data_IF_941100342506
#
_entry.id   IF_941100342506
#
_cell.length_a   1.000
_cell.length_b   1.000
_cell.length_c   1.000
_cell.angle_alpha   90.00
_cell.angle_beta   90.00
_cell.angle_gamma   90.00
#
_symmetry.space_group_name_H-M   'P 1'
#
loop_
_entity.id
_entity.type
_entity.pdbx_description
1 polymer ?
#
# COMPACT_ATOMS: atom_id res chain seq x y z
N UNK A 1 18.63 -32.68 -21.68
CA UNK A 1 18.12 -32.41 -20.32
C UNK A 1 17.56 -30.80 -19.89
N UNK A 2 16.49 -30.78 -20.22
CA UNK A 2 15.42 -29.05 -20.51
C UNK A 2 15.03 -29.37 -18.86
N UNK A 3 15.71 -28.34 -18.25
CA UNK A 3 15.07 -27.94 -16.92
C UNK A 3 13.93 -27.10 -17.09
N UNK A 4 12.64 -27.64 -16.74
CA UNK A 4 11.36 -27.20 -16.22
C UNK A 4 11.43 -26.31 -15.00
N UNK A 5 11.82 -24.66 -15.00
CA UNK A 5 11.30 -24.09 -13.75
C UNK A 5 9.87 -24.13 -13.53
N UNK A 6 9.40 -24.96 -12.53
CA UNK A 6 8.13 -24.49 -12.28
C UNK A 6 7.90 -23.00 -11.51
N UNK A 7 7.15 -22.61 -12.38
CA UNK A 7 6.62 -21.13 -11.64
C UNK A 7 5.37 -21.09 -10.94
N UNK A 8 5.61 -21.57 -9.34
CA UNK A 8 4.51 -21.61 -8.77
C UNK A 8 3.66 -20.52 -8.44
N UNK A 9 2.93 -20.02 -8.98
CA UNK A 9 1.35 -19.44 -9.07
C UNK A 9 0.98 -19.48 -8.11
N UNK A 10 1.25 -18.62 -7.27
CA UNK A 10 -0.01 -18.65 -6.27
C UNK A 10 -0.91 -17.47 -5.85
N UNK A 11 -1.80 -17.92 -6.48
CA UNK A 11 -3.10 -16.76 -6.69
C UNK A 11 -3.60 -17.09 -5.76
N UNK A 12 -3.44 -16.27 -4.84
CA UNK A 12 -4.25 -15.86 -3.16
C UNK A 12 -5.04 -15.25 -3.76
N UNK A 13 -6.39 -15.49 -4.23
CA UNK A 13 -7.18 -14.80 -3.93
C UNK A 13 -8.17 -14.84 -2.65
N UNK A 14 -8.00 -13.65 -2.31
CA UNK A 14 -8.97 -13.45 -0.79
C UNK A 14 -9.01 -11.78 -0.39
N UNK A 15 -10.24 -11.38 -1.08
CA UNK A 15 -11.00 -10.59 -0.72
C UNK A 15 -11.36 -10.20 0.77
N UNK A 16 -11.03 -9.17 1.76
CA UNK A 16 -11.66 -8.72 2.78
C UNK A 16 -10.62 -8.04 3.35
N UNK A 17 -11.09 -6.49 3.72
CA UNK A 17 -11.04 -5.58 4.46
C UNK A 17 -9.44 -4.89 4.03
N UNK A 18 -9.94 -3.44 3.34
CA UNK A 18 -8.91 -2.20 3.69
C UNK A 18 -9.17 -2.17 5.31
N UNK A 19 -8.18 -3.47 6.04
CA UNK A 19 -8.16 -2.15 7.38
C UNK A 19 -7.24 -0.93 7.33
N UNK A 20 -8.11 0.06 8.20
CA UNK A 20 -7.55 1.35 8.12
C UNK A 20 -6.31 1.00 8.91
N UNK A 21 -4.95 0.29 9.03
CA UNK A 21 -4.19 0.25 9.93
C UNK A 21 -2.88 0.53 8.61
N UNK A 22 -2.26 1.33 8.94
CA UNK A 22 -0.54 1.77 7.81
C UNK A 22 0.26 0.34 8.84
N UNK A 23 -0.03 -1.18 9.38
CA UNK A 23 0.05 -1.77 9.38
C UNK A 23 1.12 -2.88 8.34
N UNK A 24 1.07 -2.82 7.70
CA UNK A 24 1.98 -3.81 6.09
C UNK A 24 2.13 -2.62 5.37
N UNK A 25 3.38 -3.45 4.16
CA UNK A 25 2.97 -2.64 3.26
C UNK A 25 2.56 -2.20 2.40
N UNK A 26 1.49 -3.14 1.86
CA UNK A 26 0.62 -3.10 0.61
C UNK A 26 -0.50 -1.77 1.73
N UNK A 27 -0.85 -2.48 2.89
CA UNK A 27 -2.03 -1.55 3.21
C UNK A 27 -1.56 0.02 2.97
N UNK A 28 0.08 -0.04 3.43
CA UNK A 28 0.44 1.72 3.27
C UNK A 28 0.48 2.34 1.82
N UNK A 29 0.46 1.04 0.69
CA UNK A 29 0.82 1.26 -0.60
C UNK A 29 -0.84 1.82 -0.92
N UNK A 30 -1.85 0.96 -0.59
CA UNK A 30 -2.80 0.97 -1.07
C UNK A 30 -3.43 2.75 -0.03
N UNK A 31 -3.47 2.94 1.07
CA UNK A 31 -3.75 4.25 1.69
C UNK A 31 -3.16 5.60 0.65
N UNK A 32 -1.58 5.25 0.38
CA UNK A 32 -0.90 6.54 -0.50
C UNK A 32 -1.25 6.62 -1.75
N UNK A 33 -1.68 5.30 -2.22
CA UNK A 33 -2.67 5.11 -4.01
C UNK A 33 -3.84 5.68 -3.60
N UNK A 34 -4.33 5.64 -2.14
CA UNK A 34 -5.98 6.35 -2.27
C UNK A 34 -5.50 7.82 -2.19
N UNK A 35 -5.00 8.15 -1.21
CA UNK A 35 -4.49 10.03 -1.61
C UNK A 35 -4.29 10.37 -2.99
N UNK A 36 -3.78 9.71 -3.33
CA UNK A 36 -2.66 10.39 -4.65
C UNK A 36 -4.24 10.85 -5.99
N UNK A 37 -5.03 9.40 -5.83
CA UNK A 37 -6.05 9.38 -6.35
C UNK A 37 -6.96 10.53 -6.07
N UNK A 38 -6.83 11.15 -5.02
CA UNK A 38 -7.60 12.52 -4.55
C UNK A 38 -8.97 11.80 -4.30
N UNK A 39 -10.52 12.58 -4.71
CA UNK A 39 -11.94 12.33 -4.28
C UNK A 39 -12.39 10.88 -4.97
N UNK A 40 -11.31 10.34 -5.96
CA UNK A 40 -11.88 9.17 -6.75
C UNK A 40 -11.69 7.84 -5.67
N UNK A 41 -12.86 7.33 -6.12
CA UNK A 41 -13.19 6.10 -5.17
C UNK A 41 -12.24 4.68 -5.62
N UNK A 42 -11.22 4.19 -5.24
CA UNK A 42 -10.26 3.20 -5.73
C UNK A 42 -10.77 1.86 -5.63
N UNK A 43 -10.65 1.14 -6.71
CA UNK A 43 -11.53 0.00 -6.72
C UNK A 43 -10.15 -0.94 -7.02
N UNK A 44 -10.23 -1.84 -6.25
CA UNK A 44 -8.90 -2.91 -5.74
C UNK A 44 -8.97 -4.14 -7.18
N UNK A 45 -8.34 -4.61 -7.98
CA UNK A 45 -8.70 -5.95 -8.94
C UNK A 45 -7.32 -6.72 -8.31
N UNK A 46 -5.89 -6.88 -8.00
CA UNK A 46 -5.08 -7.32 -7.66
C UNK A 46 -4.10 -6.60 -7.06
N UNK A 47 -3.24 -7.35 -6.04
CA UNK A 47 -2.28 -7.06 -5.03
C UNK A 47 -1.27 -8.22 -4.93
N UNK A 48 0.16 -7.80 -5.28
CA UNK A 48 1.46 -8.73 -5.00
C UNK A 48 2.76 -7.72 -4.70
N UNK A 49 3.22 -8.85 -3.16
CA UNK A 49 4.36 -8.00 -2.88
C UNK A 49 5.82 -8.92 -3.31
N UNK A 50 6.72 -8.21 -3.65
CA UNK A 50 7.64 -9.20 -4.23
C UNK A 50 9.17 -8.67 -3.19
N UNK A 51 9.75 -10.19 -2.56
CA UNK A 51 10.81 -8.97 -1.50
C UNK A 51 12.22 -9.30 -2.42
N UNK A 52 12.78 -8.47 -2.02
CA UNK A 52 14.55 -9.16 -2.50
C UNK A 52 15.04 -8.63 -0.94
N UNK A 53 15.42 -9.71 -0.09
CA UNK A 53 15.81 -9.74 1.03
C UNK A 53 17.36 -9.12 1.23
N UNK A 54 17.55 -7.56 2.00
CA UNK A 54 18.73 -7.16 2.79
C UNK A 54 18.71 -6.00 0.96
N UNK A 55 17.85 -5.75 0.38
CA UNK A 55 17.65 -4.59 -0.39
C UNK A 55 16.37 -4.18 -0.56
N UNK A 56 15.37 -4.56 -0.65
CA UNK A 56 14.01 -3.73 -0.78
C UNK A 56 12.68 -4.68 -1.10
N UNK A 57 11.75 -4.19 -0.20
CA UNK A 57 10.43 -4.42 -0.64
C UNK A 57 9.72 -4.08 -1.81
N UNK A 58 8.90 -4.85 -2.46
CA UNK A 58 7.80 -4.25 -3.58
C UNK A 58 6.69 -4.36 -3.36
N UNK A 59 5.86 -3.22 -4.06
CA UNK A 59 4.42 -3.58 -3.76
C UNK A 59 3.62 -3.53 -5.18
N UNK A 60 3.34 -3.85 -5.89
CA UNK A 60 2.45 -3.33 -6.84
C UNK A 60 0.84 -3.98 -6.78
N UNK A 61 0.09 -3.00 -6.78
CA UNK A 61 -1.61 -2.80 -6.94
C UNK A 61 -1.85 -2.63 -8.06
N UNK A 62 -3.05 -3.43 -8.49
CA UNK A 62 -3.39 -2.82 -9.67
C UNK A 62 -5.40 -2.36 -9.54
N UNK A 63 -5.63 -1.46 -9.79
CA UNK A 63 -6.86 -0.48 -9.56
C UNK A 63 -7.45 -0.02 -10.71
N UNK A 64 -8.69 0.16 -10.45
CA UNK A 64 -9.27 1.68 -11.32
C UNK A 64 -9.96 2.46 -10.47
N UNK A 65 -10.46 3.61 -11.43
CA UNK A 65 -10.74 5.00 -10.53
C UNK A 65 -12.46 4.63 -10.71
N UNK A 66 -13.79 5.03 -9.96
CA UNK A 66 -14.98 4.80 -9.90
C UNK A 66 -15.36 4.95 -11.27
N UNK A 67 -14.91 6.65 -11.78
CA UNK A 67 -15.44 7.00 -12.71
C UNK A 67 -14.24 7.02 -14.36
N UNK A 68 -13.81 6.23 -14.14
CA UNK A 68 -12.97 5.57 -15.30
C UNK A 68 -13.54 4.82 -16.15
N UNK A 69 -13.53 4.98 -17.51
CA UNK A 69 -14.39 3.43 -18.22
C UNK A 69 -14.04 2.37 -17.73
N UNK A 70 -15.05 1.21 -17.94
CA UNK A 70 -14.49 0.05 -17.73
C UNK A 70 -13.75 -0.88 -18.23
N UNK A 71 -12.92 -1.22 -17.89
CA UNK A 71 -11.20 -2.15 -18.43
C UNK A 71 -10.32 -1.69 -18.03
N UNK A 72 -10.30 0.06 -18.23
CA UNK A 72 -9.26 1.05 -17.52
C UNK A 72 -9.03 0.31 -16.02
N UNK A 73 -7.39 -0.42 -16.17
CA UNK A 73 -6.73 -0.81 -15.26
C UNK A 73 -5.10 -0.05 -14.81
N UNK A 74 -5.42 0.62 -13.75
CA UNK A 74 -3.82 1.58 -13.45
C UNK A 74 -3.34 0.23 -12.60
N UNK A 75 -2.19 0.77 -12.82
CA UNK A 75 -0.75 -0.04 -11.85
C UNK A 75 0.06 1.07 -11.08
N UNK A 76 -0.19 0.73 -9.36
CA UNK A 76 0.74 1.41 -8.43
C UNK A 76 1.70 0.19 -8.37
N UNK A 77 3.43 1.44 -7.99
CA UNK A 77 4.40 0.16 -7.39
C UNK A 77 4.92 0.94 -6.71
N UNK A 78 4.77 0.72 -5.66
CA UNK A 78 5.45 1.21 -4.36
C UNK A 78 6.82 0.48 -4.13
N UNK A 79 7.91 1.19 -4.11
CA UNK A 79 9.16 0.24 -3.57
C UNK A 79 9.35 1.34 -1.97
N UNK A 80 10.16 -0.17 -1.30
CA UNK A 80 10.56 0.17 0.46
C UNK A 80 11.63 -0.21 0.17
N UNK A 81 12.58 0.77 1.22
CA UNK A 81 14.12 0.39 1.10
C UNK A 81 14.12 -0.21 2.75
N UNK A 82 15.12 -0.41 2.87
CA UNK A 82 15.75 -0.92 4.37
C UNK A 82 15.14 -0.04 5.46
N UNK A 83 14.91 -0.55 6.80
CA UNK A 83 14.65 0.31 7.76
C UNK A 83 16.17 0.73 7.93
N UNK A 84 16.39 2.17 8.57
CA UNK A 84 17.60 2.58 9.20
C UNK A 84 17.57 2.18 10.51
N UNK A 85 18.52 1.59 11.16
CA UNK A 85 18.56 1.30 12.75
C UNK A 85 18.39 2.45 13.50
N UNK A 86 18.34 3.52 13.30
CA UNK A 86 17.71 4.64 13.87
C UNK A 86 16.32 5.38 13.80
N UNK A 87 16.11 4.31 13.30
CA UNK A 87 14.44 4.29 13.10
C UNK A 87 13.11 3.78 14.07
N UNK A 88 13.17 4.10 15.15
CA UNK A 88 12.09 3.54 16.39
C UNK A 88 11.42 2.87 15.88
N UNK A 89 10.23 2.59 14.51
CA UNK A 89 9.17 2.14 13.94
C UNK A 89 9.75 1.36 13.17
N UNK A 90 9.92 -0.38 13.12
CA UNK A 90 10.07 -1.49 12.75
C UNK A 90 9.04 -1.77 12.07
N UNK A 91 8.59 -2.12 10.74
CA UNK A 91 7.40 -2.62 10.53
C UNK A 91 7.17 -4.06 10.74
N UNK A 92 6.02 -4.97 11.01
CA UNK A 92 5.83 -6.04 11.82
C UNK A 92 6.56 -6.92 11.30
N UNK A 93 7.36 -6.69 9.86
CA UNK A 93 8.95 -7.45 9.12
C UNK A 93 10.25 -7.01 9.61
N UNK A 94 10.36 -6.12 10.22
CA UNK A 94 11.60 -5.98 11.30
C UNK A 94 12.85 -5.30 10.18
N UNK A 95 13.13 -5.44 8.70
CA UNK A 95 13.96 -5.11 7.82
C UNK A 95 13.54 -3.73 7.31
N UNK A 96 12.53 -3.42 6.84
CA UNK A 96 11.97 -2.31 5.68
C UNK A 96 11.35 -0.99 6.36
N UNK A 97 11.43 -0.19 5.68
CA UNK A 97 10.67 1.26 6.10
C UNK A 97 9.09 0.89 5.67
N UNK A 98 8.39 1.49 7.35
CA UNK A 98 6.93 1.55 6.62
C UNK A 98 6.98 2.18 5.64
N UNK A 99 6.97 3.20 5.19
CA UNK A 99 6.44 3.75 4.03
C UNK A 99 7.52 3.87 2.92
N UNK A 100 6.63 4.04 1.93
CA UNK A 100 7.56 3.82 0.77
C UNK A 100 8.59 4.89 0.16
N UNK A 101 9.72 4.84 -0.17
CA UNK A 101 10.66 5.40 -0.57
C UNK A 101 10.78 5.75 -2.41
N UNK A 102 9.76 5.66 -3.05
CA UNK A 102 9.43 5.66 -4.27
C UNK A 102 8.14 4.52 -4.57
N UNK A 103 7.41 5.83 -5.69
CA UNK A 103 6.20 4.92 -5.76
C UNK A 103 6.12 5.21 -7.46
N UNK A 104 5.23 4.53 -8.64
CA UNK A 104 5.12 4.68 -9.64
C UNK A 104 3.52 4.22 -9.53
N UNK A 105 3.20 5.67 -11.01
CA UNK A 105 1.61 5.12 -11.27
C UNK A 105 1.67 4.88 -13.04
N UNK A 106 1.43 4.19 -13.02
CA UNK A 106 1.21 3.58 -14.51
C UNK A 106 2.89 3.68 -15.23
N UNK A 107 3.77 3.43 -14.62
CA UNK A 107 5.06 3.41 -15.13
C UNK A 107 6.17 4.77 -14.65
N UNK A 108 4.97 5.91 -14.51
CA UNK A 108 5.42 7.28 -13.66
C UNK A 108 5.57 7.90 -12.35
N UNK A 109 7.13 8.01 -12.25
CA UNK A 109 7.86 8.22 -10.89
C UNK A 109 6.80 9.04 -10.38
N UNK A 110 6.02 9.36 -8.95
CA UNK A 110 5.73 10.78 -8.35
C UNK A 110 7.09 11.15 -8.03
N UNK A 111 6.80 12.39 -8.02
CA UNK A 111 7.97 13.38 -7.05
C UNK A 111 7.72 12.84 -5.71
N UNK A 112 9.16 13.07 -5.41
CA UNK A 112 9.56 13.01 -3.75
C UNK A 112 8.82 13.64 -2.96
N UNK A 113 8.44 15.28 -3.48
CA UNK A 113 7.22 16.25 -2.43
C UNK A 113 6.01 15.76 -2.21
N UNK A 114 5.43 15.07 -4.04
CA UNK A 114 4.06 14.84 -4.19
C UNK A 114 3.97 13.28 -2.88
N UNK A 115 5.19 12.41 -3.40
CA UNK A 115 5.34 11.41 -2.08
C UNK A 115 4.89 11.66 -0.71
N UNK A 116 6.09 12.60 -0.29
CA UNK A 116 6.23 12.88 0.86
C UNK A 116 4.45 13.65 1.63
N UNK A 117 4.06 14.24 0.90
CA UNK A 117 3.14 15.08 1.60
C UNK A 117 1.50 13.99 1.33
N UNK A 118 1.44 13.00 -0.05
CA UNK A 118 0.82 11.55 0.28
C UNK A 118 0.74 10.99 1.14
N UNK A 119 2.13 10.46 1.84
CA UNK A 119 2.22 10.01 2.89
C UNK A 119 1.94 10.37 4.42
N UNK A 120 2.37 11.73 4.45
CA UNK A 120 1.67 11.89 5.26
C UNK A 120 0.32 12.64 5.48
N UNK A 121 -0.30 12.92 4.75
CA UNK A 121 -1.93 12.62 4.77
C UNK A 121 -2.91 11.44 4.43
N UNK A 122 -2.08 10.21 3.96
CA UNK A 122 -2.57 9.03 4.60
C UNK A 122 -2.45 8.46 5.85
N UNK A 123 -1.26 8.86 6.76
CA UNK A 123 -0.95 8.67 8.30
C UNK A 123 -2.00 9.78 8.75
N UNK A 124 -2.14 10.80 8.46
CA UNK A 124 -3.29 11.81 8.92
C UNK A 124 -4.72 10.70 8.47
N UNK A 125 -5.14 10.43 7.44
CA UNK A 125 -6.56 10.43 7.23
C UNK A 125 -6.59 8.80 8.10
N UNK A 126 -5.80 7.48 8.22
CA UNK A 126 -5.64 6.42 9.43
C UNK A 126 -5.89 6.85 11.01
N UNK A 127 -5.05 8.34 10.96
CA UNK A 127 -5.14 8.25 12.85
C UNK A 127 -6.65 9.10 13.08
N UNK A 128 -7.37 9.63 12.11
CA UNK A 128 -8.43 10.28 11.97
C UNK A 128 -9.33 9.26 11.90
N UNK A 129 -9.71 8.22 11.48
CA UNK A 129 -10.24 6.85 10.95
C UNK A 129 -10.33 5.84 12.32
N UNK A 130 -9.13 5.85 13.11
CA UNK A 130 -8.83 5.29 14.58
C UNK A 130 -9.65 5.85 15.39
N UNK A 131 -8.97 7.21 15.44
CA UNK A 131 -9.78 8.05 16.61
C UNK A 131 -11.42 8.31 16.58
N UNK A 132 -12.25 7.73 15.18
CA UNK A 132 -13.49 7.54 15.30
C UNK A 132 -13.93 6.70 15.12
N UNK A 133 -13.28 5.59 14.98
CA UNK A 133 -13.92 4.29 15.59
C UNK A 133 -13.76 3.98 17.04
N UNK A 134 -12.62 4.41 17.92
CA UNK A 134 -12.55 4.45 19.30
C UNK A 134 -13.70 5.34 19.96
N UNK A 135 -14.32 6.33 19.43
CA UNK A 135 -15.05 7.42 19.88
C UNK A 135 -16.57 6.96 19.44
N UNK A 136 -17.11 5.78 18.40
CA UNK A 136 -17.93 5.13 18.32
C UNK A 136 -18.31 4.14 18.90
N UNK A 137 -16.83 3.30 19.40
CA UNK A 137 -16.68 2.38 20.32
C UNK A 137 -17.28 2.51 21.61
N UNK A 138 -16.61 3.75 22.33
CA UNK A 138 -17.13 4.42 23.21
C UNK A 138 -18.48 4.54 23.49
N UNK A 139 -18.87 5.53 22.42
CA UNK A 139 -20.36 5.96 22.89
C UNK A 139 -21.71 5.06 22.28
N UNK A 140 -21.24 3.57 21.78
CA UNK A 140 -22.02 2.41 21.37
C UNK A 140 -22.23 1.58 22.40
N UNK A 141 -21.11 1.96 23.42
CA UNK A 141 -21.56 0.91 24.86
C UNK A 141 -22.42 1.54 25.44
N UNK A 142 -23.10 1.23 25.46
CA UNK A 142 -24.98 1.67 26.39
C UNK A 142 -25.45 0.08 26.68
#
# INVERSE_FOLDING_TARGET
MRKLVAVTIVSILTGCSGGHNLDSPIKTCKAVTAVLAGDKSVVWHGEQQTEQKGVRLQVTLDFSLADQPQGQVSQAVCIYGLSSQDMDYRNAMGEYANTPNQMLINGQAIPSNDLVQAVNRATANTAQEIGQEVLQKINGQK
#
